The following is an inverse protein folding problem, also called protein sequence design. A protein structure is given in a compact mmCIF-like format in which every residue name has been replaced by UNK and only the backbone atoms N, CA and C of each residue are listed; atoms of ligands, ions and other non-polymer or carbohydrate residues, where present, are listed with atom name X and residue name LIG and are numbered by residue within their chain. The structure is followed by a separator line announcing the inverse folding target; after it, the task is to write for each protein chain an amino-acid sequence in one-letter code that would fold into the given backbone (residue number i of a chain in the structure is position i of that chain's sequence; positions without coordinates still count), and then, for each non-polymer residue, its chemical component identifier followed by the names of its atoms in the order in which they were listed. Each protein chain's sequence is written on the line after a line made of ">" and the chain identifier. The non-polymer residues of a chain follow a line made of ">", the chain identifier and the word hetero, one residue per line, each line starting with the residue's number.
data_IF_153800405034
#
_entry.id   IF_153800405034
#
_cell.length_a   1.000
_cell.length_b   1.000
_cell.length_c   1.000
_cell.angle_alpha   90.00
_cell.angle_beta   90.00
_cell.angle_gamma   90.00
#
_symmetry.space_group_name_H-M   'P 1'
#
loop_
_entity.id
_entity.type
_entity.pdbx_description
1 polymer ?
#
# COMPACT_ATOMS: atom_id res chain seq x y z
N UNK A 1 3.21 22.42 -20.69
CA UNK A 1 3.33 21.42 -19.54
C UNK A 1 4.50 20.81 -20.71
N UNK A 2 5.82 20.54 -20.49
CA UNK A 2 6.79 19.79 -20.88
C UNK A 2 6.87 18.49 -20.93
N UNK A 3 6.84 17.54 -21.33
CA UNK A 3 7.49 16.01 -20.72
C UNK A 3 8.07 15.40 -20.94
N UNK A 4 9.37 14.81 -19.95
CA UNK A 4 10.28 14.71 -20.50
C UNK A 4 10.79 13.04 -19.34
N UNK A 5 11.55 12.23 -19.86
CA UNK A 5 11.75 11.33 -19.31
C UNK A 5 12.96 11.61 -18.33
N UNK A 6 13.15 10.78 -17.26
CA UNK A 6 14.09 10.82 -16.00
C UNK A 6 14.65 9.97 -16.50
N UNK A 7 16.37 10.02 -17.36
CA UNK A 7 16.44 8.72 -17.83
C UNK A 7 17.54 7.93 -17.23
N UNK A 8 17.91 8.30 -16.00
CA UNK A 8 18.50 7.60 -14.87
C UNK A 8 17.50 7.01 -13.97
N UNK A 9 16.26 7.42 -13.80
CA UNK A 9 15.25 6.77 -13.08
C UNK A 9 14.72 5.43 -13.32
N UNK A 10 15.48 4.28 -13.06
CA UNK A 10 14.71 3.12 -12.66
C UNK A 10 13.71 2.64 -12.02
N UNK A 11 12.72 1.63 -12.24
CA UNK A 11 11.53 1.25 -11.56
C UNK A 11 11.53 -0.32 -11.60
N UNK A 12 12.01 -1.21 -10.12
CA UNK A 12 12.59 -2.36 -10.70
C UNK A 12 11.49 -3.45 -10.08
N UNK A 13 10.71 -4.11 -10.75
CA UNK A 13 9.85 -5.28 -10.25
C UNK A 13 10.41 -6.63 -10.26
N UNK A 14 10.73 -7.04 -9.22
CA UNK A 14 10.82 -8.74 -8.71
C UNK A 14 10.06 -9.51 -7.84
N UNK A 15 10.13 -10.45 -8.30
CA UNK A 15 9.55 -11.55 -7.44
C UNK A 15 9.13 -12.67 -7.86
N UNK A 16 8.71 -13.92 -6.89
CA UNK A 16 8.07 -15.32 -7.41
C UNK A 16 6.66 -15.64 -7.38
N UNK A 17 6.29 -16.52 -8.28
CA UNK A 17 5.04 -16.83 -8.34
C UNK A 17 4.87 -18.37 -8.22
N UNK A 18 4.14 -18.67 -7.26
CA UNK A 18 3.84 -20.10 -7.01
C UNK A 18 2.23 -20.07 -7.55
N UNK A 19 1.61 -21.81 -8.16
CA UNK A 19 0.93 -21.95 -8.22
C UNK A 19 1.00 -23.76 -8.55
N UNK A 20 -0.43 -24.03 -7.59
CA UNK A 20 -0.41 -25.54 -7.64
C UNK A 20 -1.89 -25.64 -7.93
N UNK A 21 -2.22 -26.83 -8.85
CA UNK A 21 -3.61 -27.71 -9.15
C UNK A 21 -3.53 -28.73 -8.67
N UNK A 22 -4.69 -29.25 -8.26
CA UNK A 22 -4.81 -30.70 -7.50
C UNK A 22 -5.87 -31.12 -8.11
N UNK A 23 -6.52 -31.87 -9.19
CA UNK A 23 -7.81 -32.77 -9.73
C UNK A 23 -7.58 -33.96 -9.46
N UNK A 24 -8.83 -34.58 -8.59
CA UNK A 24 -8.87 -35.81 -8.64
C UNK A 24 -10.31 -36.00 -8.42
N UNK A 25 -10.67 -37.49 -8.73
CA UNK A 25 -12.21 -38.10 -9.37
C UNK A 25 -12.00 -39.29 -8.51
N UNK A 26 -12.99 -39.13 -7.51
CA UNK A 26 -13.42 -40.40 -6.32
C UNK A 26 -14.66 -41.07 -6.55
N UNK A 27 -14.43 -42.64 -7.56
CA UNK A 27 -15.77 -43.19 -7.86
C UNK A 27 -15.63 -42.30 -9.25
N UNK A 28 -17.36 -42.86 -9.58
CA UNK A 28 -17.38 -42.29 -11.09
C UNK A 28 -18.36 -41.08 -10.85
N UNK A 29 -18.93 -40.75 -9.70
CA UNK A 29 -19.50 -39.87 -9.61
C UNK A 29 -19.24 -38.18 -9.04
N UNK A 30 -17.86 -38.51 -8.28
CA UNK A 30 -17.53 -37.46 -7.28
C UNK A 30 -16.32 -36.62 -7.74
N UNK A 31 -15.85 -35.38 -8.27
CA UNK A 31 -15.32 -34.60 -8.81
C UNK A 31 -14.77 -33.68 -7.78
N UNK A 32 -13.54 -33.29 -7.60
CA UNK A 32 -12.58 -32.20 -6.49
C UNK A 32 -11.10 -31.50 -7.18
N UNK A 33 -11.44 -30.43 -7.63
CA UNK A 33 -10.94 -29.43 -7.68
C UNK A 33 -10.03 -28.21 -6.92
N UNK A 34 -9.09 -28.10 -6.45
CA UNK A 34 -8.12 -27.49 -5.59
C UNK A 34 -7.32 -26.69 -6.03
N UNK A 35 -7.44 -25.73 -6.11
CA UNK A 35 -6.35 -24.77 -6.76
C UNK A 35 -5.83 -23.77 -6.21
N UNK A 36 -4.83 -23.30 -6.41
CA UNK A 36 -4.43 -21.62 -5.91
C UNK A 36 -2.91 -21.00 -6.41
N UNK A 37 -2.94 -20.06 -6.29
CA UNK A 37 -1.88 -19.06 -6.30
C UNK A 37 -1.07 -18.26 -5.30
N UNK A 38 0.03 -18.06 -5.69
CA UNK A 38 0.46 -17.27 -4.13
C UNK A 38 1.84 -15.94 -5.10
N UNK A 39 1.94 -15.17 -4.86
CA UNK A 39 2.45 -14.20 -5.56
C UNK A 39 3.47 -13.32 -4.98
N UNK A 40 4.85 -13.08 -4.56
CA UNK A 40 5.51 -12.22 -3.84
C UNK A 40 6.17 -11.38 -4.50
N UNK A 41 5.68 -10.27 -4.28
CA UNK A 41 6.06 -8.99 -5.30
C UNK A 41 6.97 -7.54 -4.44
N UNK A 42 8.01 -7.68 -5.36
CA UNK A 42 8.91 -6.20 -4.27
C UNK A 42 9.06 -5.30 -5.76
N UNK A 43 9.17 -4.15 -5.23
CA UNK A 43 8.98 -3.08 -5.84
C UNK A 43 9.93 -2.14 -5.28
N UNK A 44 10.78 -1.24 -6.43
CA UNK A 44 11.65 -0.49 -5.78
C UNK A 44 12.02 0.41 -7.11
N UNK A 45 12.00 2.08 -6.79
CA UNK A 45 12.77 3.01 -7.35
C UNK A 45 14.36 3.18 -6.98
N UNK A 46 15.15 2.98 -7.79
CA UNK A 46 16.44 3.46 -8.49
C UNK A 46 16.81 4.43 -9.07
N UNK A 47 17.88 5.10 -8.70
CA UNK A 47 18.39 6.39 -9.48
C UNK A 47 18.09 7.24 -9.67
N UNK A 48 16.91 7.66 -9.21
CA UNK A 48 16.60 8.95 -9.34
C UNK A 48 17.15 9.77 -8.69
N UNK A 49 17.44 11.12 -9.40
CA UNK A 49 18.11 12.49 -8.89
C UNK A 49 17.33 13.39 -8.11
N UNK A 50 16.38 13.34 -7.42
CA UNK A 50 15.45 13.68 -6.74
C UNK A 50 15.29 13.15 -5.57
N UNK A 51 15.79 13.29 -4.40
CA UNK A 51 15.33 12.92 -3.20
C UNK A 51 14.21 12.17 -3.31
N UNK A 52 13.15 12.99 -3.88
CA UNK A 52 11.31 12.55 -3.64
C UNK A 52 10.70 13.02 -5.11
N UNK A 53 10.34 12.45 -5.78
CA UNK A 53 9.66 12.63 -6.92
C UNK A 53 7.61 12.83 -6.34
N UNK A 54 7.21 13.93 -5.93
CA UNK A 54 5.94 14.08 -5.21
C UNK A 54 4.65 13.50 -6.71
N UNK A 55 3.84 12.54 -6.50
CA UNK A 55 3.45 11.99 -7.21
C UNK A 55 1.44 11.82 -6.69
N UNK A 56 1.58 12.16 -5.25
CA UNK A 56 0.49 12.26 -4.79
C UNK A 56 0.51 13.38 -3.88
N UNK A 57 -0.81 14.77 -3.74
CA UNK A 57 -1.30 15.68 -2.57
C UNK A 57 -2.14 15.34 -1.74
N UNK A 58 -2.53 15.54 -0.75
CA UNK A 58 -3.61 15.30 0.34
C UNK A 58 -4.65 17.11 -0.46
N UNK A 59 -6.08 16.57 -0.02
CA UNK A 59 -7.13 17.57 -0.77
C UNK A 59 -7.95 17.60 0.06
N UNK A 60 -8.14 19.09 0.82
CA UNK A 60 -9.04 19.48 1.45
C UNK A 60 -8.82 20.95 2.23
N UNK A 61 -9.61 21.00 3.01
CA UNK A 61 -9.21 22.73 3.70
C UNK A 61 -7.73 22.59 4.72
N UNK A 62 -6.51 23.21 4.47
CA UNK A 62 -5.81 23.28 5.20
C UNK A 62 -4.24 22.25 4.56
N UNK A 63 -4.99 21.64 3.99
CA UNK A 63 -4.02 20.57 3.59
C UNK A 63 -3.30 20.60 2.06
N UNK A 64 -3.04 21.55 1.26
CA UNK A 64 -2.41 22.23 0.55
C UNK A 64 -1.05 22.33 0.66
N UNK A 65 -0.49 21.32 -0.49
CA UNK A 65 0.57 21.07 -0.58
C UNK A 65 1.22 19.88 0.89
N UNK A 66 0.43 19.11 1.38
CA UNK A 66 0.69 17.73 1.74
C UNK A 66 0.96 17.05 1.30
N UNK A 67 2.21 16.67 0.71
CA UNK A 67 2.45 15.49 -0.51
C UNK A 67 2.18 14.15 0.78
N UNK A 68 1.36 13.18 0.05
CA UNK A 68 0.89 12.34 0.60
C UNK A 68 1.68 10.73 -0.25
N UNK A 69 2.20 10.79 -1.40
CA UNK A 69 3.09 9.85 -2.15
C UNK A 69 3.78 10.50 -3.20
N UNK A 70 4.95 9.41 -3.01
CA UNK A 70 5.94 10.28 -3.69
C UNK A 70 6.74 9.08 -4.13
N UNK A 71 7.70 8.74 -5.16
CA UNK A 71 8.91 8.12 -5.19
C UNK A 71 10.03 8.61 -4.92
N UNK A 72 10.81 7.53 -4.11
CA UNK A 72 11.66 7.82 -2.88
C UNK A 72 12.67 6.89 -3.90
N UNK A 73 13.96 6.89 -3.76
CA UNK A 73 15.19 5.50 -3.87
C UNK A 73 14.55 4.51 -3.15
N UNK A 74 15.07 3.81 -3.17
CA UNK A 74 15.19 2.48 -2.31
C UNK A 74 13.76 1.52 -1.59
N UNK A 75 12.62 2.84 -2.22
CA UNK A 75 11.03 2.08 -2.00
C UNK A 75 10.21 2.13 -3.12
N UNK A 76 8.95 1.51 -2.79
CA UNK A 76 8.01 0.99 -3.77
C UNK A 76 7.56 2.53 -4.27
N UNK A 77 7.03 2.31 -5.63
CA UNK A 77 6.14 3.45 -6.47
C UNK A 77 4.80 4.23 -5.26
N UNK A 78 4.51 2.98 -4.66
CA UNK A 78 3.04 3.09 -4.11
C UNK A 78 3.76 3.74 -2.28
N UNK A 79 4.59 4.56 -2.44
CA UNK A 79 5.13 4.60 -1.33
C UNK A 79 4.28 5.93 -0.52
N UNK A 80 4.46 5.97 0.84
CA UNK A 80 3.21 7.16 1.89
C UNK A 80 4.86 8.13 2.85
N UNK A 81 4.63 9.30 1.79
CA UNK A 81 5.91 10.03 2.28
C UNK A 81 4.97 11.35 3.37
N UNK A 82 5.29 11.08 4.57
CA UNK A 82 3.81 11.65 5.85
C UNK A 82 5.12 11.56 7.08
N UNK A 83 4.87 12.60 7.99
CA UNK A 83 5.17 12.80 9.21
C UNK A 83 4.56 11.51 10.22
N UNK A 84 5.50 11.00 11.25
CA UNK A 84 4.89 10.15 12.11
C UNK A 84 4.52 10.61 13.34
N UNK A 85 3.23 10.44 13.33
CA UNK A 85 2.24 10.93 14.24
C UNK A 85 2.65 10.13 15.52
N UNK A 86 3.12 10.74 16.97
CA UNK A 86 3.53 10.29 17.88
C UNK A 86 2.40 10.48 19.09
N UNK A 87 1.47 11.18 18.66
CA UNK A 87 -0.02 11.52 20.02
C UNK A 87 -0.34 12.74 19.12
N UNK A 88 -1.22 13.04 20.94
CA UNK A 88 -1.97 14.41 20.72
C UNK A 88 -1.15 15.54 22.22
N UNK A 89 -0.36 16.47 21.90
CA UNK A 89 0.13 17.27 23.02
C UNK A 89 -0.89 17.64 23.92
N UNK A 90 -0.54 17.83 24.91
CA UNK A 90 -1.22 18.84 26.38
C UNK A 90 -1.91 20.21 25.81
N UNK A 91 -1.49 20.69 24.82
CA UNK A 91 -2.54 21.64 24.03
C UNK A 91 -3.44 21.53 23.20
N UNK A 92 -3.63 20.21 22.93
CA UNK A 92 -4.47 19.57 21.86
C UNK A 92 -3.78 19.27 20.33
N UNK A 93 -2.57 19.69 20.01
CA UNK A 93 -2.32 19.72 18.81
C UNK A 93 -1.68 18.08 18.91
N UNK A 94 -1.50 17.64 17.29
CA UNK A 94 -1.14 16.51 17.11
C UNK A 94 0.63 16.71 17.17
N UNK A 95 1.51 15.83 17.66
CA UNK A 95 2.50 15.45 17.77
C UNK A 95 3.15 14.51 16.98
N UNK A 96 4.12 15.07 16.22
CA UNK A 96 4.86 14.29 14.89
C UNK A 96 6.48 14.22 15.64
N UNK A 97 7.14 12.99 15.15
CA UNK A 97 8.64 12.55 15.54
C UNK A 97 9.52 13.63 14.84
N UNK A 98 10.14 14.55 15.89
CA UNK A 98 11.24 14.63 14.56
C UNK A 98 12.31 13.29 14.63
N UNK A 99 12.55 13.47 13.40
CA UNK A 99 13.70 12.65 12.75
C UNK A 99 15.22 12.63 12.69
N UNK A 100 15.33 13.97 12.77
CA UNK A 100 16.93 15.19 12.18
C UNK A 100 17.39 14.91 13.51
N UNK A 101 16.35 15.28 15.11
CA UNK A 101 16.65 15.62 15.85
C UNK A 101 17.14 17.47 15.83
N UNK A 102 16.72 18.24 15.28
CA UNK A 102 16.82 19.29 15.25
C UNK A 102 15.80 20.29 16.59
N UNK A 103 14.62 20.05 16.46
CA UNK A 103 13.95 20.52 17.37
C UNK A 103 12.61 21.16 16.86
N UNK A 104 13.21 20.84 15.75
CA UNK A 104 11.65 21.67 14.45
C UNK A 104 11.26 20.72 13.93
N UNK A 105 9.70 21.03 13.76
CA UNK A 105 9.09 19.29 13.07
C UNK A 105 8.49 19.97 11.50
N UNK A 106 9.68 19.88 10.49
CA UNK A 106 9.56 20.47 8.98
C UNK A 106 8.88 19.24 8.19
N UNK A 107 9.92 19.46 6.64
CA UNK A 107 9.27 18.89 5.64
C UNK A 107 10.29 17.62 6.11
N UNK A 108 11.70 17.65 6.16
CA UNK A 108 13.00 16.63 6.17
C UNK A 108 12.48 15.73 7.30
N UNK A 109 11.35 16.12 8.53
CA UNK A 109 11.15 14.66 9.18
C UNK A 109 10.23 13.94 8.37
N UNK A 110 10.02 13.62 7.53
CA UNK A 110 8.98 12.65 6.90
C UNK A 110 9.65 11.57 6.21
N UNK A 111 8.97 10.14 6.76
CA UNK A 111 9.20 8.97 6.13
C UNK A 111 8.55 8.20 5.30
N UNK A 112 9.29 7.28 4.82
CA UNK A 112 8.17 6.05 4.01
C UNK A 112 7.81 5.39 5.09
N UNK A 113 6.14 6.15 5.13
CA UNK A 113 5.40 5.12 5.80
C UNK A 113 5.02 3.72 5.55
N UNK A 114 5.83 2.95 4.83
CA UNK A 114 5.11 1.69 3.99
C UNK A 114 4.19 2.22 2.58
N UNK A 115 3.91 0.83 1.55
CA UNK A 115 3.20 1.28 0.64
C UNK A 115 1.86 0.86 0.25
N UNK A 116 1.48 1.17 -0.64
CA UNK A 116 0.05 0.67 -0.90
C UNK A 116 0.48 -0.33 -1.54
N UNK A 117 1.30 -0.73 -2.84
CA UNK A 117 1.14 -1.97 -3.16
C UNK A 117 1.84 -3.08 -2.03
N UNK A 118 1.17 -3.99 -2.86
CA UNK A 118 0.86 -5.45 -1.42
C UNK A 118 2.18 -5.96 -1.72
N UNK A 119 2.95 -6.86 -0.81
CA UNK A 119 4.11 -7.73 -0.77
C UNK A 119 3.71 -8.98 -1.42
N UNK A 120 2.60 -9.74 -1.18
CA UNK A 120 1.90 -10.56 -1.30
C UNK A 120 1.02 -11.12 -1.77
N UNK A 121 0.44 -11.74 -2.73
CA UNK A 121 -1.01 -11.43 -3.20
C UNK A 121 -1.32 -12.89 -3.59
N UNK A 122 -2.41 -13.51 -3.34
CA UNK A 122 -3.03 -15.37 -3.23
C UNK A 122 -4.37 -15.22 -3.51
N UNK A 123 -4.78 -16.35 -4.32
CA UNK A 123 -5.73 -16.38 -4.49
C UNK A 123 -6.24 -18.08 -4.46
N UNK A 124 -7.28 -18.98 -3.77
CA UNK A 124 -7.65 -20.15 -3.98
C UNK A 124 -8.77 -20.75 -4.36
N UNK A 125 -8.89 -21.91 -4.76
CA UNK A 125 -10.54 -22.30 -5.17
C UNK A 125 -10.73 -23.50 -5.13
N UNK A 126 -11.78 -24.02 -4.56
CA UNK A 126 -12.16 -25.24 -4.05
C UNK A 126 -13.73 -25.32 -5.16
N UNK A 127 -13.08 -26.65 -6.19
CA UNK A 127 -14.64 -27.04 -6.53
C UNK A 127 -15.25 -28.63 -6.39
N UNK A 128 -16.06 -28.77 -6.40
CA UNK A 128 -16.88 -30.00 -5.74
C UNK A 128 -17.85 -30.43 -6.73
N UNK A 129 -17.90 -31.59 -7.67
CA UNK A 129 -19.04 -31.80 -8.20
C UNK A 129 -19.03 -33.21 -7.63
N UNK A 130 -20.54 -33.33 -8.09
CA UNK A 130 -21.40 -35.01 -7.55
C UNK A 130 -22.32 -35.07 -7.97
N UNK A 131 -22.59 -35.72 -9.14
CA UNK A 131 -23.77 -36.06 -10.16
C UNK A 131 -24.20 -34.72 -11.13
N UNK A 132 -25.24 -34.37 -10.64
CA UNK A 132 -25.48 -33.21 -11.56
C UNK A 132 -25.54 -31.91 -10.59
N UNK A 133 -24.98 -31.79 -9.48
CA UNK A 133 -24.53 -31.01 -8.72
C UNK A 133 -22.95 -30.46 -9.07
N UNK A 134 -22.83 -29.11 -8.70
CA UNK A 134 -21.54 -28.60 -8.71
C UNK A 134 -21.67 -27.42 -7.84
N UNK A 135 -20.34 -27.12 -7.22
CA UNK A 135 -20.19 -25.85 -5.76
C UNK A 135 -19.02 -25.61 -6.30
N UNK A 136 -18.33 -24.42 -6.20
CA UNK A 136 -17.65 -23.57 -6.47
C UNK A 136 -17.38 -22.61 -5.27
N UNK A 137 -16.63 -22.76 -4.31
CA UNK A 137 -15.50 -21.37 -3.76
C UNK A 137 -14.31 -20.72 -4.31
N UNK A 138 -13.95 -19.30 -4.37
CA UNK A 138 -13.27 -19.06 -4.56
C UNK A 138 -12.82 -17.65 -3.42
N UNK A 139 -11.35 -17.82 -3.37
CA UNK A 139 -11.00 -16.84 -2.41
C UNK A 139 -9.52 -15.51 -3.04
N UNK A 140 -9.80 -14.50 -2.53
CA UNK A 140 -8.42 -13.78 -3.21
C UNK A 140 -8.35 -12.77 -1.85
N UNK A 141 -6.91 -12.33 -1.78
CA UNK A 141 -6.22 -11.82 -0.70
C UNK A 141 -5.08 -11.03 -1.39
N UNK A 142 -4.56 -9.88 -0.67
CA UNK A 142 -3.85 -9.42 -0.76
C UNK A 142 -3.40 -9.14 0.30
N UNK A 143 -1.92 -8.91 1.10
CA UNK A 143 -1.14 -8.73 2.52
C UNK A 143 0.52 -7.56 2.23
N UNK A 144 0.61 -6.95 3.55
CA UNK A 144 1.84 -5.96 3.01
C UNK A 144 1.15 -4.34 3.00
N UNK A 145 0.57 -4.43 2.14
CA UNK A 145 -0.14 -3.09 1.90
C UNK A 145 -0.28 -1.90 2.54
N UNK A 146 -0.54 -1.19 2.80
CA UNK A 146 -1.03 0.76 3.70
C UNK A 146 -1.71 0.85 3.07
N UNK A 147 -2.82 1.34 4.23
CA UNK A 147 -4.05 2.11 3.54
C UNK A 147 -3.94 3.26 4.02
N UNK A 148 -3.91 4.55 3.03
CA UNK A 148 -4.00 5.46 3.89
C UNK A 148 -5.52 6.01 3.94
N UNK A 149 -5.48 6.07 5.19
CA UNK A 149 -7.30 7.06 5.70
C UNK A 149 -7.57 8.17 5.58
N UNK A 150 -8.04 9.13 4.95
CA UNK A 150 -7.99 10.37 4.50
C UNK A 150 -9.18 10.72 5.46
N UNK A 151 -10.29 9.30 5.71
CA UNK A 151 -11.67 10.45 6.72
C UNK A 151 -10.96 10.28 7.89
N UNK A 152 -10.14 9.68 8.36
CA UNK A 152 -9.24 9.56 9.60
C UNK A 152 -8.78 10.94 9.99
N UNK A 153 -7.94 11.62 8.88
CA UNK A 153 -7.43 12.23 9.01
C UNK A 153 -8.10 13.67 8.74
N UNK A 154 -8.99 13.75 7.78
CA UNK A 154 -10.00 15.12 7.89
C UNK A 154 -10.61 15.39 9.21
N UNK A 155 -10.97 14.27 9.91
CA UNK A 155 -12.20 14.36 10.86
C UNK A 155 -11.54 14.68 12.19
N UNK A 156 -10.42 14.09 12.18
CA UNK A 156 -9.52 14.31 14.18
C UNK A 156 -8.53 15.50 14.00
N UNK A 157 -9.06 16.91 13.14
CA UNK A 157 -8.43 18.09 12.99
C UNK A 157 -9.14 18.82 14.49
N UNK A 158 -8.05 19.75 15.23
CA UNK A 158 -8.72 20.69 16.29
C UNK A 158 -9.54 21.75 15.78
N UNK A 159 -9.79 21.81 14.54
CA UNK A 159 -10.95 22.83 13.58
C UNK A 159 -11.85 21.94 13.62
N UNK A 160 -11.93 20.68 13.36
CA UNK A 160 -13.07 19.94 12.77
C UNK A 160 -13.70 19.79 14.54
N UNK A 161 -12.98 18.86 15.24
CA UNK A 161 -13.23 18.83 16.92
C UNK A 161 -14.27 19.72 17.42
N UNK A 162 -13.38 21.01 17.48
CA UNK A 162 -13.80 22.31 17.85
C UNK A 162 -15.35 22.87 17.41
N UNK A 163 -16.11 22.00 16.56
CA UNK A 163 -17.19 22.95 15.57
C UNK A 163 -18.43 21.72 15.76
N UNK A 164 -17.83 20.06 16.62
CA UNK A 164 -19.07 19.39 17.39
C UNK A 164 -19.48 19.83 18.64
#
# INVERSE_FOLDING_TARGET
>A
KIWTNLEDLEIHNSGVEFALDFRTMIGEDFSLNVGGNATFIKNEVTDSPFAIITTGAAQGGGQTGATINGYLNNEAIGTFYMKEFIGIGDDGLNLFRDVNGDGEILDDDRIAAGSALPDFTYAFYLNFDYKNFDLGFNFNGVSGNKIYNHTVMSSFSKGQLSRM
#
